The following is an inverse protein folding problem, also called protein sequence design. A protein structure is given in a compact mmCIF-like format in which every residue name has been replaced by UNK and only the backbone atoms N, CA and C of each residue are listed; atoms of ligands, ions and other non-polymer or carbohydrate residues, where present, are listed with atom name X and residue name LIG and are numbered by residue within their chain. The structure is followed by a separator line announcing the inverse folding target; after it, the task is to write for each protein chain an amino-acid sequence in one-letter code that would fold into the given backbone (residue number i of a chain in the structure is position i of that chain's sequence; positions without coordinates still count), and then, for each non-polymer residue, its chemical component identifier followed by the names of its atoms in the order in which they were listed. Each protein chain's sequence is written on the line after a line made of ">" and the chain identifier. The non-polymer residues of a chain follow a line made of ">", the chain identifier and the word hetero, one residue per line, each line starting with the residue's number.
data_IF_004465998750
#
_entry.id   IF_004465998750
#
_cell.length_a   1.000
_cell.length_b   1.000
_cell.length_c   1.000
_cell.angle_alpha   90.00
_cell.angle_beta   90.00
_cell.angle_gamma   90.00
#
_symmetry.space_group_name_H-M   'P 1'
#
loop_
_entity.id
_entity.type
_entity.pdbx_description
1 polymer ?
#
# COMPACT_ATOMS: atom_id res chain seq x y z
N UNK A 1 -0.80 -21.30 -29.59
CA UNK A 1 -0.68 -20.96 -28.21
C UNK A 1 0.35 -20.20 -27.76
N UNK A 2 -0.35 -18.75 -26.97
CA UNK A 2 0.12 -17.83 -26.99
C UNK A 2 0.79 -18.18 -25.08
N UNK A 3 1.23 -18.30 -24.82
CA UNK A 3 2.18 -18.10 -23.76
C UNK A 3 2.25 -16.92 -23.04
N UNK A 4 0.67 -17.12 -21.93
CA UNK A 4 0.43 -16.36 -20.50
C UNK A 4 1.91 -15.72 -19.76
N UNK A 5 2.59 -15.17 -20.41
CA UNK A 5 3.76 -14.57 -19.33
C UNK A 5 3.47 -13.50 -17.62
N UNK A 6 3.43 -14.75 -16.82
CA UNK A 6 3.38 -13.97 -15.55
C UNK A 6 3.25 -12.50 -15.26
N UNK A 7 2.32 -12.07 -15.09
CA UNK A 7 1.83 -11.00 -14.34
C UNK A 7 1.93 -10.61 -13.06
N UNK A 8 3.94 -10.54 -12.57
CA UNK A 8 4.13 -10.91 -11.41
C UNK A 8 4.12 -9.32 -10.50
N UNK A 9 2.77 -9.27 -9.56
CA UNK A 9 2.77 -8.34 -8.41
C UNK A 9 3.22 -7.24 -8.31
N UNK A 10 2.56 -6.04 -8.43
CA UNK A 10 2.74 -4.80 -8.49
C UNK A 10 1.59 -4.36 -6.70
N UNK A 11 2.05 -3.94 -6.26
CA UNK A 11 1.00 -3.18 -4.83
C UNK A 11 1.88 -2.58 -4.16
N UNK A 12 1.66 -1.29 -3.49
CA UNK A 12 2.07 -0.05 -2.49
C UNK A 12 3.21 -0.61 -2.05
N UNK A 13 4.22 -1.23 -2.98
CA UNK A 13 5.84 -1.56 -2.84
C UNK A 13 6.72 -0.54 -3.43
N UNK A 14 6.54 0.68 -2.95
CA UNK A 14 7.41 1.28 -3.26
C UNK A 14 8.90 1.32 -2.19
N UNK A 15 9.31 -0.08 -2.69
CA UNK A 15 10.75 0.35 -2.68
C UNK A 15 12.00 0.61 -1.94
N UNK A 16 11.77 -0.14 -0.63
CA UNK A 16 13.42 0.46 0.02
C UNK A 16 14.30 -0.13 -0.99
N UNK A 17 14.28 -0.11 -2.60
CA UNK A 17 15.89 -0.92 -3.20
C UNK A 17 16.91 0.09 -2.87
N UNK A 18 17.90 -0.27 -1.61
CA UNK A 18 19.01 0.37 -1.32
C UNK A 18 19.44 -0.84 -1.87
N UNK A 19 20.46 -1.04 -2.70
CA UNK A 19 21.64 -1.64 -3.22
C UNK A 19 22.05 -2.81 -2.10
N UNK A 20 22.21 -3.83 -2.59
CA UNK A 20 23.14 -5.14 -2.19
C UNK A 20 23.61 -5.56 -3.69
N UNK A 21 24.89 -5.18 -3.62
CA UNK A 21 25.75 -5.28 -5.02
C UNK A 21 26.16 -7.23 -4.85
N UNK A 22 26.38 -7.43 -5.72
CA UNK A 22 26.78 -9.29 -5.90
C UNK A 22 27.81 -9.47 -4.89
N UNK A 23 28.38 -10.43 -4.20
CA UNK A 23 29.66 -11.52 -4.42
C UNK A 23 28.90 -12.45 -4.88
N UNK A 24 30.15 -13.22 -6.25
CA UNK A 24 29.32 -14.26 -6.54
C UNK A 24 30.49 -15.07 -5.84
N UNK A 25 30.09 -16.51 -5.89
CA UNK A 25 30.55 -17.86 -5.91
C UNK A 25 30.21 -19.04 -6.75
N UNK A 26 30.71 -19.44 -7.59
CA UNK A 26 30.84 -20.51 -8.29
C UNK A 26 30.96 -21.87 -7.34
N UNK A 27 29.98 -22.96 -7.00
CA UNK A 27 30.89 -23.91 -7.73
C UNK A 27 29.64 -25.72 -7.95
N UNK A 28 30.18 -25.76 -8.77
CA UNK A 28 29.41 -27.01 -9.29
C UNK A 28 29.43 -28.51 -8.37
N UNK A 29 28.41 -29.02 -8.50
CA UNK A 29 28.18 -30.38 -8.87
C UNK A 29 26.98 -31.22 -8.92
N UNK A 30 26.75 -31.91 -9.63
CA UNK A 30 25.91 -33.18 -10.08
C UNK A 30 25.96 -33.93 -8.85
N UNK A 31 24.42 -34.68 -8.22
CA UNK A 31 24.64 -36.24 -8.33
C UNK A 31 22.90 -36.59 -7.84
N UNK A 32 22.73 -37.57 -8.96
CA UNK A 32 21.76 -37.89 -9.16
C UNK A 32 20.78 -39.15 -8.46
N UNK A 33 20.19 -38.97 -7.53
CA UNK A 33 19.67 -40.25 -6.54
C UNK A 33 18.25 -40.36 -6.41
N UNK A 34 17.97 -41.84 -6.90
CA UNK A 34 16.30 -41.11 -6.50
C UNK A 34 15.61 -42.18 -5.25
N UNK A 35 14.69 -41.95 -4.91
CA UNK A 35 14.25 -42.06 -3.34
C UNK A 35 13.97 -43.58 -3.45
N UNK A 36 14.60 -44.06 -2.07
CA UNK A 36 15.16 -45.17 -1.22
C UNK A 36 13.30 -45.37 -1.00
N UNK A 37 13.21 -47.22 -0.77
CA UNK A 37 12.55 -47.91 -0.41
C UNK A 37 12.04 -47.22 1.04
N UNK A 38 12.58 -46.60 1.70
CA UNK A 38 12.15 -46.25 3.32
C UNK A 38 10.97 -45.28 3.09
N UNK A 39 11.03 -44.78 2.23
CA UNK A 39 9.59 -43.54 1.97
C UNK A 39 8.34 -43.86 2.11
N UNK A 40 7.57 -45.21 2.05
CA UNK A 40 6.84 -45.74 1.59
C UNK A 40 6.06 -46.55 2.71
N UNK A 41 6.62 -46.55 3.88
CA UNK A 41 6.12 -46.93 4.82
C UNK A 41 5.61 -46.61 6.32
N UNK A 42 6.09 -44.99 5.74
CA UNK A 42 5.22 -43.68 6.91
C UNK A 42 3.79 -43.41 6.59
N UNK A 43 3.29 -43.80 5.67
CA UNK A 43 1.93 -42.82 5.02
C UNK A 43 0.59 -44.51 5.78
N UNK A 44 1.01 -44.87 6.75
CA UNK A 44 -0.32 -45.87 7.02
C UNK A 44 -0.50 -45.92 8.85
N UNK A 45 0.28 -44.99 9.39
CA UNK A 45 -0.63 -44.95 10.91
C UNK A 45 -1.03 -43.65 11.09
N UNK A 46 -2.12 -42.87 11.30
CA UNK A 46 -3.04 -41.97 12.14
C UNK A 46 -3.63 -41.21 11.41
N UNK A 47 -4.94 -41.50 11.22
CA UNK A 47 -5.98 -40.11 11.10
C UNK A 47 -5.65 -39.52 11.95
N UNK A 48 -4.82 -38.37 12.04
CA UNK A 48 -5.17 -36.91 12.38
C UNK A 48 -5.37 -35.93 11.91
N UNK A 49 -6.96 -35.61 11.64
CA UNK A 49 -7.51 -34.76 11.07
C UNK A 49 -6.75 -33.45 12.04
N UNK A 50 -5.65 -33.18 11.14
CA UNK A 50 -5.27 -31.67 11.56
C UNK A 50 -6.25 -30.80 11.47
N UNK A 51 -6.80 -29.96 12.50
CA UNK A 51 -7.78 -28.98 12.49
C UNK A 51 -6.67 -28.03 12.12
N UNK A 52 -7.48 -27.09 10.70
CA UNK A 52 -6.93 -25.99 10.36
C UNK A 52 -6.47 -25.14 11.77
N UNK A 53 -5.27 -24.72 12.29
CA UNK A 53 -4.45 -24.40 12.93
C UNK A 53 -5.24 -22.64 12.36
N UNK A 54 -6.22 -22.15 12.96
CA UNK A 54 -6.54 -20.84 12.69
C UNK A 54 -5.62 -19.81 12.83
N UNK A 55 -5.12 -19.66 12.47
CA UNK A 55 -3.58 -18.63 12.53
C UNK A 55 -4.34 -17.31 12.77
N UNK A 56 -4.02 -17.01 13.95
CA UNK A 56 -4.77 -16.05 14.65
C UNK A 56 -3.75 -14.73 14.05
N UNK A 57 -3.90 -14.45 13.14
CA UNK A 57 -2.55 -12.68 12.54
C UNK A 57 -2.75 -11.81 13.60
N UNK A 58 -2.05 -11.40 14.21
CA UNK A 58 -1.78 -10.27 15.21
C UNK A 58 -2.53 -8.96 14.06
N UNK A 59 -3.32 -7.77 14.39
CA UNK A 59 -3.76 -6.99 13.90
C UNK A 59 -3.23 -5.83 14.44
N UNK A 60 -2.54 -4.91 13.58
CA UNK A 60 -2.49 -3.73 14.34
C UNK A 60 -2.20 -2.40 13.26
N UNK A 61 -2.85 -1.13 13.68
CA UNK A 61 -2.82 -0.17 12.80
C UNK A 61 -1.77 0.56 12.28
N UNK A 62 -1.87 1.23 11.06
CA UNK A 62 -0.45 1.93 10.50
C UNK A 62 -0.71 3.36 11.10
N UNK A 63 0.10 3.71 11.63
CA UNK A 63 0.14 4.95 12.67
C UNK A 63 1.20 6.34 11.95
N UNK A 64 1.01 7.67 10.81
CA UNK A 64 1.79 8.03 10.91
C UNK A 64 1.77 9.48 11.41
N UNK A 65 2.52 9.76 11.72
CA UNK A 65 2.31 11.85 12.40
C UNK A 65 3.77 12.43 11.62
N UNK A 66 3.41 13.68 10.95
CA UNK A 66 4.18 14.41 10.61
C UNK A 66 4.11 15.88 10.85
N UNK A 67 4.86 16.49 11.36
CA UNK A 67 4.59 18.41 11.26
C UNK A 67 5.07 18.97 9.90
N UNK A 68 4.06 19.57 9.69
CA UNK A 68 4.35 20.47 8.15
C UNK A 68 4.29 21.67 8.17
N UNK A 69 5.57 22.68 7.90
CA UNK A 69 5.65 23.75 8.12
C UNK A 69 4.48 24.55 6.78
N UNK A 70 2.90 24.12 7.63
CA UNK A 70 2.62 24.87 6.60
C UNK A 70 0.92 25.23 7.34
N UNK A 71 0.36 26.24 7.09
CA UNK A 71 -1.12 26.58 7.97
C UNK A 71 -2.04 25.20 7.79
N UNK A 72 -3.14 24.89 8.65
CA UNK A 72 -3.72 23.66 8.67
C UNK A 72 -4.47 23.93 7.42
N UNK A 73 -5.36 24.92 7.06
CA UNK A 73 -6.24 25.25 5.30
C UNK A 73 -5.24 24.43 4.22
N UNK A 74 -3.87 24.81 4.40
CA UNK A 74 -3.14 24.58 3.07
C UNK A 74 -2.87 22.85 3.29
N UNK A 75 -2.35 22.60 4.34
CA UNK A 75 -2.75 20.87 4.34
C UNK A 75 -3.57 20.37 3.90
N UNK A 76 -4.91 20.89 4.54
CA UNK A 76 -6.17 20.27 4.18
C UNK A 76 -6.70 20.58 3.06
N UNK A 77 -6.12 21.17 2.19
CA UNK A 77 -6.32 21.05 0.49
C UNK A 77 -5.95 20.33 -0.42
N UNK A 78 -4.29 20.33 -0.01
CA UNK A 78 -3.19 18.79 -0.35
C UNK A 78 -4.19 18.02 -0.45
N UNK A 79 -4.74 17.50 0.98
CA UNK A 79 -5.52 16.51 0.80
C UNK A 79 -7.11 16.49 0.05
N UNK A 80 -7.76 17.79 -0.40
CA UNK A 80 -8.92 17.51 -0.66
C UNK A 80 -9.35 18.40 -2.03
N UNK A 81 -7.85 18.57 -2.21
CA UNK A 81 -8.15 19.37 -3.77
C UNK A 81 -7.42 18.70 -4.92
N UNK A 82 -7.96 18.17 -5.63
CA UNK A 82 -7.47 17.27 -6.90
C UNK A 82 -6.04 18.04 -7.68
N UNK A 83 -6.16 18.88 -7.79
CA UNK A 83 -4.55 19.50 -8.31
C UNK A 83 -3.54 19.75 -7.30
N UNK A 84 -3.98 19.71 -6.19
CA UNK A 84 -3.12 19.71 -5.29
C UNK A 84 -2.22 18.26 -5.05
N UNK A 85 -3.57 17.55 -4.58
CA UNK A 85 -3.56 15.63 -4.48
C UNK A 85 -2.67 15.25 -5.82
N UNK A 86 -2.50 16.11 -7.00
CA UNK A 86 -1.83 15.50 -8.31
C UNK A 86 -0.24 15.72 -8.07
N UNK A 87 -0.08 16.55 -7.17
CA UNK A 87 1.06 17.28 -6.96
C UNK A 87 2.32 16.42 -6.02
N UNK A 88 1.77 15.43 -5.19
CA UNK A 88 2.01 14.71 -4.22
C UNK A 88 2.04 13.15 -4.18
N UNK A 89 1.14 12.76 -4.59
CA UNK A 89 0.44 11.41 -4.25
C UNK A 89 1.16 10.54 -5.19
N UNK A 90 1.66 9.34 -4.28
CA UNK A 90 2.35 8.23 -5.00
C UNK A 90 4.13 8.38 -4.45
N UNK A 91 4.42 7.24 -3.80
CA UNK A 91 6.14 7.23 -3.38
C UNK A 91 7.10 7.97 -4.48
N UNK A 92 8.31 8.05 -3.51
CA UNK A 92 9.11 8.85 -4.49
C UNK A 92 9.45 8.45 -5.87
N UNK A 93 9.94 9.09 -6.72
CA UNK A 93 9.79 8.67 -8.24
C UNK A 93 8.43 8.25 -9.07
N UNK A 94 7.13 8.46 -8.28
CA UNK A 94 5.93 8.08 -8.83
C UNK A 94 5.03 9.63 -9.24
N UNK A 95 4.53 9.73 -10.32
CA UNK A 95 3.36 10.25 -10.28
C UNK A 95 1.87 10.33 -10.06
N UNK A 96 1.91 11.43 -10.14
CA UNK A 96 0.34 11.10 -9.87
C UNK A 96 -1.17 12.09 -11.41
N UNK A 97 -0.92 11.16 -12.37
CA UNK A 97 -1.13 12.05 -13.17
C UNK A 97 -2.87 12.12 -13.50
N UNK A 98 -3.56 11.91 -12.84
CA UNK A 98 -5.20 12.41 -12.37
C UNK A 98 -5.83 12.14 -11.06
N UNK A 99 -6.40 12.34 -10.37
CA UNK A 99 -7.81 12.46 -9.34
C UNK A 99 -8.54 13.03 -9.33
N UNK A 100 -9.80 12.19 -8.60
CA UNK A 100 -11.44 12.37 -8.72
C UNK A 100 -11.47 12.67 -7.07
N UNK A 101 -11.99 13.47 -6.86
CA UNK A 101 -12.79 13.67 -5.73
C UNK A 101 -14.14 14.34 -5.32
N UNK A 102 -15.15 13.74 -4.86
CA UNK A 102 -16.50 14.37 -4.36
C UNK A 102 -16.15 14.50 -3.05
N UNK A 103 -15.62 15.49 -2.43
CA UNK A 103 -15.90 15.79 -1.16
C UNK A 103 -16.51 16.16 -0.23
N UNK A 104 -17.46 14.88 0.08
CA UNK A 104 -18.41 15.41 0.90
C UNK A 104 -18.67 13.88 1.42
N UNK A 105 -19.42 13.93 2.79
CA UNK A 105 -19.55 12.64 3.35
C UNK A 105 -20.40 11.82 2.49
N UNK A 106 -19.97 10.41 1.86
CA UNK A 106 -20.94 9.74 1.15
C UNK A 106 -20.46 9.82 -0.24
N UNK A 107 -19.53 10.94 -0.17
CA UNK A 107 -18.93 10.93 -1.82
C UNK A 107 -17.55 10.36 -1.80
N UNK A 108 -17.10 9.82 -2.73
CA UNK A 108 -16.23 9.37 -3.72
C UNK A 108 -14.94 9.75 -3.98
N UNK A 109 -13.64 8.94 -4.00
CA UNK A 109 -12.52 9.82 -4.32
C UNK A 109 -11.97 8.48 -5.06
N UNK A 110 -11.14 8.73 -6.46
CA UNK A 110 -10.44 8.14 -6.99
C UNK A 110 -8.97 8.22 -7.25
N UNK A 111 -7.78 8.08 -6.43
CA UNK A 111 -6.69 8.73 -6.64
C UNK A 111 -5.49 7.83 -7.49
N UNK A 112 -5.01 8.36 -8.83
CA UNK A 112 -4.09 7.45 -9.49
C UNK A 112 -2.57 8.00 -8.88
N UNK A 113 -1.68 6.87 -9.05
CA UNK A 113 -0.26 6.94 -9.57
C UNK A 113 0.28 6.04 -10.22
N UNK A 114 1.10 6.38 -11.05
CA UNK A 114 2.09 6.10 -12.40
C UNK A 114 3.02 6.02 -11.62
N UNK A 115 3.90 4.60 -11.47
CA UNK A 115 5.09 4.11 -11.56
C UNK A 115 6.51 4.48 -12.62
N UNK A 116 7.37 4.63 -12.28
CA UNK A 116 8.80 4.97 -12.92
C UNK A 116 8.43 4.34 -14.03
N UNK A 117 9.08 4.76 -15.66
CA UNK A 117 9.66 3.17 -16.49
C UNK A 117 10.01 2.46 -16.10
N UNK A 118 11.25 2.18 -15.63
CA UNK A 118 12.37 2.00 -14.93
C UNK A 118 11.53 0.70 -13.79
N UNK A 119 10.42 1.15 -13.44
CA UNK A 119 9.70 0.52 -12.30
C UNK A 119 8.66 -0.51 -13.14
N UNK A 120 8.78 -2.16 -13.36
CA UNK A 120 7.43 -2.38 -14.19
C UNK A 120 6.98 -1.66 -14.96
N UNK A 121 7.51 -1.04 -15.89
CA UNK A 121 7.25 -0.36 -17.08
C UNK A 121 5.76 0.78 -17.01
N UNK A 122 6.33 1.50 -16.08
CA UNK A 122 5.29 2.62 -15.75
C UNK A 122 3.82 2.67 -15.46
N UNK A 123 3.89 1.45 -15.00
CA UNK A 123 1.99 0.83 -14.44
C UNK A 123 1.24 1.66 -13.49
N UNK A 124 0.15 1.74 -14.51
CA UNK A 124 -0.51 2.84 -13.66
C UNK A 124 -1.66 2.10 -12.52
N UNK A 125 -1.75 2.63 -10.91
CA UNK A 125 -2.35 2.08 -9.65
C UNK A 125 -3.73 2.89 -9.58
N UNK A 126 -4.44 2.30 -8.81
CA UNK A 126 -5.30 3.29 -8.29
C UNK A 126 -6.11 2.72 -7.11
N UNK A 127 -6.36 3.94 -6.15
CA UNK A 127 -6.92 3.48 -5.23
C UNK A 127 -8.53 4.57 -5.07
N UNK A 128 -9.34 3.69 -4.90
CA UNK A 128 -10.21 4.55 -4.64
C UNK A 128 -10.99 4.17 -3.07
N UNK A 129 -11.81 5.33 -3.01
CA UNK A 129 -12.67 5.27 -1.49
C UNK A 129 -14.13 6.37 -0.91
N UNK A 130 -14.48 6.24 -0.16
CA UNK A 130 -15.44 6.71 0.32
C UNK A 130 -15.51 7.66 1.51
N UNK A 131 -15.46 8.87 1.84
CA UNK A 131 -15.93 9.73 2.73
C UNK A 131 -16.78 9.07 3.76
N UNK A 132 -16.40 8.93 5.25
CA UNK A 132 -17.73 8.70 5.94
C UNK A 132 -17.45 9.60 6.84
N UNK A 133 -16.52 10.73 7.26
CA UNK A 133 -17.15 11.88 8.35
C UNK A 133 -15.93 12.89 7.82
N UNK A 134 -16.04 14.20 8.01
CA UNK A 134 -16.19 15.33 7.58
C UNK A 134 -15.87 16.08 9.04
N UNK A 135 -15.14 16.78 9.39
CA UNK A 135 -15.09 17.24 11.06
C UNK A 135 -13.61 18.67 10.13
N UNK A 136 -14.35 19.62 9.51
CA UNK A 136 -13.07 20.89 8.63
C UNK A 136 -11.86 21.09 9.50
N UNK A 137 -11.06 21.06 8.78
CA UNK A 137 -9.49 21.31 9.31
C UNK A 137 -9.61 20.50 10.31
N UNK A 138 -10.33 19.40 10.89
CA UNK A 138 -9.77 18.42 11.47
C UNK A 138 -9.71 17.05 11.69
N UNK A 139 -10.48 16.50 10.98
CA UNK A 139 -10.58 15.10 10.57
C UNK A 139 -11.19 14.77 9.28
N UNK A 140 -10.95 13.58 8.72
CA UNK A 140 -11.15 13.21 7.93
C UNK A 140 -11.57 11.68 7.68
N UNK A 141 -12.77 11.02 7.87
CA UNK A 141 -12.41 9.66 7.99
C UNK A 141 -13.07 9.04 6.51
N UNK A 142 -12.41 7.72 6.21
CA UNK A 142 -13.01 6.93 5.00
C UNK A 142 -12.69 5.56 4.82
N UNK A 143 -13.26 5.37 3.71
CA UNK A 143 -12.87 3.71 3.70
C UNK A 143 -12.05 3.64 2.21
N UNK A 144 -10.78 2.54 1.98
CA UNK A 144 -10.13 2.84 0.97
C UNK A 144 -9.91 1.22 0.24
N UNK A 145 -8.90 1.35 -0.96
CA UNK A 145 -8.61 -0.25 -0.87
C UNK A 145 -8.18 0.05 -2.86
N UNK A 146 -7.58 -0.92 -3.26
CA UNK A 146 -7.17 -1.17 -4.33
C UNK A 146 -8.32 -1.10 -5.51
N UNK A 147 -8.32 -0.20 -6.77
CA UNK A 147 -9.58 -0.21 -7.92
C UNK A 147 -8.73 -0.36 -9.25
N UNK A 148 -9.84 -0.05 -9.95
CA UNK A 148 -9.31 0.31 -11.48
C UNK A 148 -9.76 1.53 -11.81
N UNK A 149 -9.41 1.70 -12.45
CA UNK A 149 -9.34 3.74 -12.77
C UNK A 149 -10.71 4.66 -12.77
N UNK A 150 -11.94 3.76 -13.20
CA UNK A 150 -13.49 3.80 -12.75
C UNK A 150 -13.86 3.80 -11.46
N UNK A 151 -12.74 3.22 -10.39
CA UNK A 151 -12.90 3.43 -8.77
C UNK A 151 -13.78 2.20 -8.56
N UNK A 152 -14.05 1.01 -9.28
CA UNK A 152 -14.53 -0.16 -8.84
C UNK A 152 -13.31 -0.77 -8.32
N UNK A 153 -13.66 -1.31 -7.11
CA UNK A 153 -13.11 -2.31 -6.06
C UNK A 153 -12.32 -3.25 -6.68
N UNK A 154 -11.34 -3.85 -6.71
CA UNK A 154 -10.59 -4.73 -7.12
C UNK A 154 -10.19 -5.71 -5.50
N UNK A 155 -10.53 -6.99 -6.21
CA UNK A 155 -10.01 -8.27 -5.24
C UNK A 155 -8.68 -8.16 -5.23
N UNK A 156 -7.40 -7.92 -3.82
CA UNK A 156 -6.45 -7.78 -4.31
C UNK A 156 -5.82 -9.16 -4.63
N UNK A 157 -6.88 -10.09 -4.48
CA UNK A 157 -5.80 -11.87 -4.44
C UNK A 157 -5.85 -11.92 -5.79
N UNK A 158 -6.55 -11.44 -6.87
CA UNK A 158 -6.65 -11.36 -8.46
C UNK A 158 -5.76 -10.20 -9.19
N UNK A 159 -4.67 -9.83 -8.53
CA UNK A 159 -4.09 -8.96 -8.91
C UNK A 159 -2.38 -9.32 -8.11
N UNK A 160 -2.84 -10.31 -7.59
CA UNK A 160 -1.36 -11.48 -6.77
C UNK A 160 -1.16 -10.83 -5.92
N UNK A 161 -1.94 -10.14 -4.52
CA UNK A 161 -1.36 -9.75 -3.11
C UNK A 161 -1.73 -11.15 -2.41
N UNK A 162 -1.16 -11.16 -1.51
CA UNK A 162 -1.55 -12.07 -0.44
C UNK A 162 -2.61 -11.94 0.16
N UNK A 163 -3.40 -13.39 0.40
CA UNK A 163 -4.50 -13.20 0.86
C UNK A 163 -5.07 -12.56 2.18
N UNK A 164 -3.73 -12.29 3.20
CA UNK A 164 -4.07 -11.38 4.16
C UNK A 164 -3.73 -9.45 3.95
N UNK A 165 -3.69 -9.64 2.66
CA UNK A 165 -4.06 -8.00 2.19
C UNK A 165 -5.39 -6.94 2.36
N UNK A 166 -5.85 -6.54 2.71
CA UNK A 166 -6.95 -5.94 3.18
C UNK A 166 -7.43 -5.41 1.58
N UNK A 167 -8.80 -5.66 1.56
CA UNK A 167 -9.69 -5.38 0.78
C UNK A 167 -10.36 -4.23 0.86
N UNK A 168 -10.60 -3.60 1.94
CA UNK A 168 -10.64 -2.55 2.44
C UNK A 168 -10.20 -2.17 3.83
N UNK A 169 -10.01 -0.47 3.81
CA UNK A 169 -8.99 -0.33 4.85
C UNK A 169 -9.42 0.85 5.71
N UNK A 170 -10.20 0.67 6.19
CA UNK A 170 -10.66 1.76 7.30
C UNK A 170 -9.57 2.66 7.72
N UNK A 171 -9.66 4.23 7.34
CA UNK A 171 -8.71 5.06 7.34
C UNK A 171 -9.38 6.46 7.85
N UNK A 172 -8.16 7.16 8.73
CA UNK A 172 -8.43 8.37 9.02
C UNK A 172 -7.11 9.87 8.62
N UNK A 173 -7.67 10.77 9.16
CA UNK A 173 -6.53 11.83 8.53
C UNK A 173 -7.20 12.90 9.54
N UNK A 174 -6.13 12.63 11.06
CA UNK A 174 -6.17 13.99 11.71
C UNK A 174 -5.29 15.08 11.85
N UNK A 175 -5.94 16.61 12.42
CA UNK A 175 -5.11 17.60 11.34
C UNK A 175 -5.01 18.17 13.17
N UNK A 176 -4.11 19.32 13.66
CA UNK A 176 -3.82 19.35 14.38
C UNK A 176 -3.13 20.79 14.43
N UNK A 177 -3.67 22.17 14.89
CA UNK A 177 -2.73 22.87 14.62
C UNK A 177 -1.90 23.32 15.81
N UNK A 178 -0.27 23.76 15.60
CA UNK A 178 0.46 23.58 16.36
C UNK A 178 1.52 24.85 16.14
N UNK A 179 1.23 26.04 16.88
CA UNK A 179 1.76 27.10 16.49
C UNK A 179 0.54 27.47 14.85
N UNK A 180 2.38 28.01 14.19
CA UNK A 180 1.57 28.03 12.63
C UNK A 180 1.59 27.24 11.58
N UNK A 181 2.13 25.82 11.94
CA UNK A 181 2.29 24.89 11.44
C UNK A 181 1.01 23.62 11.61
N UNK A 182 0.82 22.80 11.17
CA UNK A 182 -0.04 21.54 10.89
C UNK A 182 0.84 20.44 11.52
N UNK A 183 0.24 19.27 12.36
CA UNK A 183 0.76 18.37 12.69
C UNK A 183 -0.30 17.61 11.93
N UNK A 184 -0.12 16.32 11.26
CA UNK A 184 -1.32 15.47 10.54
C UNK A 184 -0.55 14.28 11.03
N UNK A 185 -1.74 13.76 11.73
CA UNK A 185 -1.76 11.91 11.76
C UNK A 185 -2.68 11.03 10.88
N UNK A 186 -2.07 10.38 10.13
CA UNK A 186 -2.55 9.81 8.98
C UNK A 186 -2.66 8.27 9.65
N UNK A 187 -3.51 7.31 9.70
CA UNK A 187 -3.93 6.25 11.10
C UNK A 187 -4.83 5.01 9.42
N UNK A 188 -4.33 4.02 9.59
CA UNK A 188 -4.63 2.91 8.08
C UNK A 188 -5.09 1.88 9.28
N UNK A 189 -6.24 1.31 8.92
CA UNK A 189 -6.48 0.22 10.54
C UNK A 189 -6.70 -1.14 10.32
N UNK A 190 -6.48 -1.54 11.53
CA UNK A 190 -6.33 -3.38 11.36
C UNK A 190 -5.43 -3.90 10.17
N UNK A 191 -4.56 -3.55 9.82
CA UNK A 191 -3.22 -3.88 8.89
C UNK A 191 -3.06 -5.26 9.65
N UNK A 192 -2.59 -6.52 8.91
CA UNK A 192 -1.98 -7.47 9.39
C UNK A 192 -0.88 -7.28 9.59
N UNK A 193 -0.37 -7.75 10.73
CA UNK A 193 1.12 -7.32 11.20
C UNK A 193 2.04 -8.37 10.51
N UNK A 194 2.63 -7.80 9.41
CA UNK A 194 4.10 -8.05 8.61
C UNK A 194 4.83 -7.51 7.36
N UNK A 195 5.04 -8.26 6.44
CA UNK A 195 5.81 -7.29 5.48
C UNK A 195 4.75 -6.22 4.59
N UNK A 196 3.91 -6.79 4.42
CA UNK A 196 2.85 -5.56 3.42
C UNK A 196 2.22 -4.28 4.15
N UNK A 197 2.31 -4.24 5.36
CA UNK A 197 1.71 -3.73 6.73
C UNK A 197 3.08 -2.27 6.50
N UNK A 198 4.32 -3.47 6.61
CA UNK A 198 5.74 -2.86 6.98
C UNK A 198 5.99 -1.68 5.60
N UNK A 199 5.76 -2.24 4.20
CA UNK A 199 6.20 -1.67 3.09
C UNK A 199 4.95 -0.76 2.89
N UNK A 200 3.58 -1.00 3.21
CA UNK A 200 2.08 0.53 3.11
C UNK A 200 2.87 1.65 3.90
N UNK A 201 3.44 1.45 5.30
CA UNK A 201 3.88 2.05 5.89
C UNK A 201 5.39 3.04 5.79
N UNK A 202 6.15 2.08 4.71
CA UNK A 202 7.24 2.97 4.06
C UNK A 202 6.98 3.94 2.77
N UNK A 203 5.59 3.43 2.17
CA UNK A 203 5.25 4.06 0.69
C UNK A 203 4.57 5.69 1.18
N UNK A 204 3.67 5.36 2.45
CA UNK A 204 2.59 6.33 2.44
C UNK A 204 3.61 7.29 3.43
N UNK A 205 4.53 7.12 4.35
CA UNK A 205 5.68 8.02 4.44
C UNK A 205 6.71 8.69 3.54
N UNK A 206 6.81 8.19 2.52
CA UNK A 206 7.62 8.70 1.05
C UNK A 206 6.39 9.44 0.66
N UNK A 207 5.16 8.97 0.29
CA UNK A 207 4.12 10.24 0.33
C UNK A 207 3.64 10.93 0.74
N UNK A 208 4.21 11.26 2.26
CA UNK A 208 4.00 12.59 3.35
C UNK A 208 5.80 13.57 2.70
N UNK A 209 6.46 12.94 2.52
CA UNK A 209 7.53 13.51 2.64
C UNK A 209 7.66 14.45 0.90
N UNK A 210 6.75 13.94 -0.19
CA UNK A 210 6.55 14.74 -1.02
C UNK A 210 5.06 15.77 -0.94
N UNK A 211 4.63 15.57 -0.24
CA UNK A 211 3.48 16.43 0.64
C UNK A 211 4.61 17.82 1.04
N UNK A 212 5.41 17.54 1.67
CA UNK A 212 6.60 18.48 2.45
C UNK A 212 6.81 19.10 1.38
N UNK A 213 7.59 18.36 0.64
CA UNK A 213 8.04 19.33 -0.53
C UNK A 213 7.06 19.88 -1.36
N UNK A 214 5.73 19.60 -1.39
CA UNK A 214 5.23 20.13 -2.50
C UNK A 214 4.49 21.78 -1.45
N UNK A 215 4.00 21.56 -0.06
CA UNK A 215 3.79 22.58 0.21
C UNK A 215 4.94 23.61 0.47
N UNK A 216 6.27 23.24 0.66
CA UNK A 216 7.09 24.73 0.33
C UNK A 216 7.36 25.27 -0.97
N UNK A 217 7.22 24.54 -1.81
CA UNK A 217 6.75 25.51 -3.50
C UNK A 217 5.57 25.60 -3.58
N UNK A 218 6.05 27.30 -2.86
CA UNK A 218 4.23 28.05 -2.84
C UNK A 218 4.15 28.90 -3.74
#
# INVERSE_FOLDING_TARGET
>A
MKTIHNATLVVFVALAASALVASGDKSTSAETGGPSAKARAYNHAKGNYMTAATVNLEKRDLVITRLFDAPVELVWKAWTDPDYVMRWWGPKGFTSPSCKIDFREGGKFVFHMRAPKEFQGGQDMYTSGVYKKIVPLKLIEFSQGLSDKDGNRIDPTTIGMPADFPGEIPSALAFKLVGNKTELTAIEYGWTVGHMRDMSEAGLGECLDKLAEALAKR
#
